data_IF_337472451598
#
_entry.id   IF_337472451598
#
_cell.length_a   1.000
_cell.length_b   1.000
_cell.length_c   1.000
_cell.angle_alpha   90.00
_cell.angle_beta   90.00
_cell.angle_gamma   90.00
#
_symmetry.space_group_name_H-M   'P 1'
#
loop_
_entity.id
_entity.type
_entity.pdbx_description
1 polymer ?
#
# COMPACT_ATOMS: atom_id res chain seq x y z
N UNK A 1 -19.53 -5.91 2.92
CA UNK A 1 -18.68 -5.83 2.06
C UNK A 1 -18.03 -7.54 2.30
N UNK A 2 -16.61 -7.69 1.26
CA UNK A 2 -15.84 -8.70 1.30
C UNK A 2 -14.44 -8.29 1.09
N UNK A 3 -13.55 -8.87 1.89
CA UNK A 3 -11.85 -7.99 2.18
C UNK A 3 -11.45 -10.08 1.37
N UNK A 4 -10.30 -9.93 0.69
CA UNK A 4 -10.26 -10.67 0.28
C UNK A 4 -8.34 -10.99 -0.03
N UNK A 5 -7.45 -11.93 0.27
CA UNK A 5 -5.97 -11.63 -0.22
C UNK A 5 -5.84 -12.70 -0.77
N UNK A 6 -5.41 -12.56 -2.53
CA UNK A 6 -5.23 -13.31 -3.47
C UNK A 6 -3.74 -13.72 -3.65
N UNK A 7 -3.55 -14.70 -4.16
CA UNK A 7 -2.35 -14.81 -4.98
C UNK A 7 -2.59 -14.83 -6.44
N UNK A 8 -1.64 -13.68 -6.75
CA UNK A 8 -0.87 -13.79 -8.32
C UNK A 8 -0.47 -14.49 -8.78
N UNK A 9 -0.98 -15.54 -9.63
CA UNK A 9 -0.25 -16.54 -10.37
C UNK A 9 -0.74 -16.84 -11.57
N UNK A 10 -0.11 -16.55 -12.56
CA UNK A 10 0.00 -16.77 -14.12
C UNK A 10 -1.43 -16.00 -14.69
N UNK A 11 -1.13 -14.28 -14.39
CA UNK A 11 -2.32 -13.86 -14.72
C UNK A 11 -3.51 -14.22 -14.10
N UNK A 12 -3.80 -14.43 -12.77
CA UNK A 12 -4.86 -15.05 -12.42
C UNK A 12 -5.25 -14.57 -10.80
N UNK A 13 -5.91 -13.94 -10.40
CA UNK A 13 -5.89 -13.50 -8.72
C UNK A 13 -6.41 -15.40 -8.08
N UNK A 14 -5.65 -15.91 -7.31
CA UNK A 14 -6.36 -17.31 -6.75
C UNK A 14 -6.77 -16.65 -5.17
N UNK A 15 -7.86 -16.69 -4.68
CA UNK A 15 -8.19 -16.23 -3.53
C UNK A 15 -7.76 -17.30 -2.31
N UNK A 16 -7.07 -16.95 -1.83
CA UNK A 16 -6.11 -17.87 -0.38
C UNK A 16 -7.22 -17.78 1.20
N UNK A 17 -7.63 -16.76 1.20
CA UNK A 17 -9.15 -16.18 2.66
C UNK A 17 -9.35 -14.77 2.25
N UNK A 18 -10.47 -14.97 2.92
CA UNK A 18 -11.39 -13.63 2.61
C UNK A 18 -12.04 -13.63 3.75
N UNK A 19 -13.20 -12.58 4.30
CA UNK A 19 -14.10 -12.06 5.06
C UNK A 19 -15.01 -11.52 4.52
N UNK A 20 -16.14 -11.22 5.23
CA UNK A 20 -17.57 -10.76 4.37
C UNK A 20 -18.15 -10.43 5.71
N UNK A 21 -18.07 -8.81 5.91
CA UNK A 21 -18.57 -7.99 6.94
C UNK A 21 -19.47 -7.31 6.71
N UNK A 22 -20.89 -7.52 7.44
CA UNK A 22 -22.05 -6.57 7.29
C UNK A 22 -21.59 -5.67 7.96
N UNK A 23 -21.12 -4.24 6.82
CA UNK A 23 -21.18 -3.22 7.16
C UNK A 23 -22.21 -1.99 6.28
N UNK A 24 -22.54 -0.87 6.72
CA UNK A 24 -23.68 -0.18 6.29
C UNK A 24 -22.97 0.32 4.94
N UNK A 25 -21.73 0.63 4.96
CA UNK A 25 -21.17 1.47 3.32
C UNK A 25 -19.29 2.01 4.01
N UNK A 26 -18.46 1.87 3.30
CA UNK A 26 -17.46 2.39 3.89
C UNK A 26 -16.40 1.45 4.26
N UNK A 27 -14.91 2.05 4.22
CA UNK A 27 -14.08 1.00 4.09
C UNK A 27 -13.73 0.33 4.91
N UNK A 28 -13.38 -0.67 5.10
CA UNK A 28 -12.60 -1.68 5.76
C UNK A 28 -11.46 -1.39 7.24
N UNK A 29 -11.60 -0.93 7.97
CA UNK A 29 -10.78 -0.68 8.92
C UNK A 29 -8.82 -1.46 9.10
N UNK A 30 -8.10 -0.66 9.58
CA UNK A 30 -6.67 -1.23 9.23
C UNK A 30 -6.82 -2.46 10.16
N UNK A 31 -7.35 -2.43 11.60
CA UNK A 31 -8.05 -3.86 12.25
C UNK A 31 -8.57 -4.84 11.76
N UNK A 32 -9.26 -5.02 10.74
CA UNK A 32 -9.94 -6.37 9.85
C UNK A 32 -8.79 -6.26 8.81
N UNK A 33 -7.66 -5.56 8.43
CA UNK A 33 -7.18 -5.76 7.32
C UNK A 33 -5.62 -6.99 7.91
N UNK A 34 -5.42 -6.80 9.12
CA UNK A 34 -4.73 -6.82 9.82
C UNK A 34 -5.31 -8.40 9.95
N UNK A 35 -6.36 -8.61 10.41
CA UNK A 35 -7.28 -9.62 11.33
C UNK A 35 -7.35 -11.08 10.16
N UNK A 36 -7.24 -10.22 8.95
CA UNK A 36 -7.37 -11.43 7.35
C UNK A 36 -5.86 -11.56 7.31
N UNK A 37 -4.99 -10.90 7.34
CA UNK A 37 -3.69 -11.16 6.90
C UNK A 37 -3.10 -12.13 7.81
N UNK A 38 -3.37 -12.09 9.45
CA UNK A 38 -3.13 -12.92 10.50
C UNK A 38 -3.60 -14.27 10.04
N UNK A 39 -4.83 -14.38 9.04
CA UNK A 39 -5.68 -15.73 8.61
C UNK A 39 -4.45 -16.06 7.35
N UNK A 40 -3.60 -15.22 6.42
CA UNK A 40 -2.72 -15.75 5.33
C UNK A 40 -1.52 -15.92 5.93
N UNK A 41 -1.07 -15.09 7.28
CA UNK A 41 -0.08 -15.74 7.98
C UNK A 41 0.22 -17.65 8.25
N UNK A 42 -1.10 -17.63 8.96
CA UNK A 42 -1.13 -19.29 9.50
C UNK A 42 -1.07 -20.35 8.26
N UNK A 43 -0.78 -19.73 7.17
CA UNK A 43 -0.91 -20.48 5.42
C UNK A 43 0.39 -20.50 5.13
N UNK A 44 1.23 -19.57 5.29
CA UNK A 44 2.70 -19.41 5.15
C UNK A 44 3.27 -19.81 5.73
N UNK A 45 4.77 -20.14 5.11
CA UNK A 45 5.89 -20.61 5.91
C UNK A 45 6.93 -18.99 6.07
N UNK A 46 7.40 -19.52 7.62
CA UNK A 46 8.85 -17.89 7.94
C UNK A 46 9.51 -17.46 6.89
N UNK A 47 9.86 -18.64 6.40
CA UNK A 47 11.02 -18.31 4.67
C UNK A 47 10.33 -17.85 3.90
N UNK A 48 9.00 -17.83 3.85
CA UNK A 48 8.44 -17.21 2.29
C UNK A 48 8.64 -15.83 1.91
N UNK A 49 9.18 -15.31 1.10
CA UNK A 49 9.41 -14.04 0.60
C UNK A 49 8.09 -13.73 0.11
N UNK A 50 7.17 -12.52 1.17
CA UNK A 50 5.84 -11.85 0.67
C UNK A 50 5.83 -10.10 -0.16
N UNK A 51 5.33 -10.34 -0.87
CA UNK A 51 5.49 -9.02 -1.74
C UNK A 51 3.31 -8.74 -1.75
N UNK A 52 3.02 -7.79 -0.91
CA UNK A 52 1.46 -7.55 -0.78
C UNK A 52 1.60 -6.47 -1.91
N UNK A 53 0.21 -6.32 -2.64
CA UNK A 53 -0.32 -5.18 -3.40
C UNK A 53 -1.86 -4.87 -3.34
N UNK A 54 -1.76 -3.77 -2.03
CA UNK A 54 -2.59 -3.03 -1.76
C UNK A 54 -3.30 -1.50 -2.59
N UNK A 55 -4.37 -1.68 -3.01
CA UNK A 55 -5.20 -0.20 -3.42
C UNK A 55 -5.04 1.28 -1.94
N UNK A 56 -5.74 1.90 -1.92
CA UNK A 56 -5.85 2.79 -1.64
C UNK A 56 -6.22 2.54 -0.22
N UNK A 57 -7.12 1.42 0.20
CA UNK A 57 -7.93 0.80 1.24
C UNK A 57 -6.11 0.71 2.39
N UNK A 58 -5.32 0.42 1.80
CA UNK A 58 -4.05 -0.56 2.32
C UNK A 58 -2.95 0.97 2.66
N UNK A 59 -3.27 1.68 2.60
CA UNK A 59 -2.21 2.98 2.78
C UNK A 59 -2.28 3.27 4.54
N UNK A 60 -3.06 2.90 5.24
CA UNK A 60 -2.89 3.31 6.69
C UNK A 60 -1.78 2.64 7.17
N UNK A 61 -1.08 3.80 8.32
CA UNK A 61 0.06 3.36 9.09
C UNK A 61 0.61 2.20 9.59
N UNK A 62 -0.50 2.04 10.67
CA UNK A 62 -0.96 0.49 11.07
C UNK A 62 -0.72 -0.31 10.52
N UNK A 63 -1.19 -0.76 9.22
CA UNK A 63 -0.88 -1.54 8.28
C UNK A 63 0.40 -2.15 7.80
N UNK A 64 0.63 -0.62 7.39
CA UNK A 64 2.11 -0.50 6.87
C UNK A 64 2.97 -1.24 7.84
N UNK A 65 3.10 -0.43 8.93
CA UNK A 65 3.74 -1.32 10.28
C UNK A 65 3.93 -2.76 10.35
N UNK A 66 2.26 -3.11 10.59
CA UNK A 66 2.48 -4.49 10.74
C UNK A 66 3.39 -5.10 9.61
N UNK A 67 2.85 -5.14 8.64
CA UNK A 67 3.79 -5.55 7.30
C UNK A 67 5.06 -5.53 7.43
N UNK A 68 6.02 -4.66 7.44
CA UNK A 68 6.84 -4.36 8.55
C UNK A 68 7.44 -4.85 9.29
N UNK A 69 6.55 -5.27 10.60
CA UNK A 69 7.12 -6.12 11.26
C UNK A 69 7.22 -7.75 11.11
N UNK A 70 6.08 -8.46 9.74
CA UNK A 70 6.16 -9.66 9.44
C UNK A 70 7.65 -9.79 8.42
N UNK A 71 8.26 -8.51 8.05
CA UNK A 71 9.31 -8.45 7.19
C UNK A 71 8.82 -9.03 5.72
N UNK A 72 7.40 -8.19 5.72
CA UNK A 72 6.42 -8.52 4.12
C UNK A 72 7.42 -7.31 3.22
N UNK A 73 7.10 -7.11 2.33
CA UNK A 73 7.08 -5.98 1.34
C UNK A 73 6.19 -5.70 1.04
N UNK A 74 5.55 -4.82 0.44
CA UNK A 74 4.41 -3.78 0.11
C UNK A 74 4.19 -3.08 -1.25
N UNK A 75 3.35 -3.00 -2.02
CA UNK A 75 3.05 -2.01 -2.60
C UNK A 75 1.81 -1.01 -2.36
N UNK A 76 1.59 0.12 -2.06
CA UNK A 76 -0.28 0.34 -1.71
C UNK A 76 -0.63 1.22 -2.49
N UNK A 77 -1.42 1.45 -3.32
CA UNK A 77 -1.82 3.21 -3.81
C UNK A 77 -2.16 4.07 -2.36
N UNK A 78 -2.11 5.41 -2.71
CA UNK A 78 -1.98 6.17 -1.82
C UNK A 78 -2.51 7.13 -1.99
N UNK A 79 -3.30 8.11 -1.54
CA UNK A 79 -3.99 9.56 -1.89
C UNK A 79 -3.36 10.40 -2.34
N UNK A 80 -3.76 11.32 -3.60
CA UNK A 80 -2.44 12.74 -4.45
C UNK A 80 -2.18 13.21 -3.03
N UNK A 81 -3.05 13.81 -2.30
CA UNK A 81 -3.03 14.70 -0.99
C UNK A 81 -1.71 14.26 -0.06
N UNK A 82 -1.55 12.85 0.05
CA UNK A 82 -0.95 12.69 0.90
C UNK A 82 0.40 13.56 0.69
N UNK A 83 0.83 13.83 1.94
CA UNK A 83 1.94 14.79 2.65
C UNK A 83 3.11 13.83 2.82
N UNK A 84 4.60 14.25 2.26
CA UNK A 84 5.50 13.38 2.56
C UNK A 84 6.46 14.09 3.25
N UNK A 85 7.50 13.95 4.24
CA UNK A 85 8.79 14.45 4.51
C UNK A 85 9.91 14.24 3.51
N UNK A 86 10.63 14.99 2.71
CA UNK A 86 12.12 14.24 1.86
C UNK A 86 12.66 15.63 1.72
N UNK A 87 14.14 15.19 2.39
CA UNK A 87 15.08 15.83 2.36
C UNK A 87 14.35 17.19 3.23
N UNK A 88 13.99 17.19 4.21
CA UNK A 88 13.73 18.24 5.62
C UNK A 88 12.51 18.75 4.99
N UNK A 89 11.99 18.74 3.80
CA UNK A 89 10.87 19.54 2.94
C UNK A 89 9.78 18.53 3.14
N UNK A 90 8.42 19.10 3.29
CA UNK A 90 6.90 18.88 3.44
C UNK A 90 6.80 19.24 1.54
N UNK A 91 6.50 18.06 0.74
CA UNK A 91 5.77 17.92 -0.32
C UNK A 91 4.67 17.14 -0.32
N UNK A 92 3.40 17.74 -1.05
CA UNK A 92 2.30 16.85 -1.06
C UNK A 92 2.65 16.36 -2.64
N UNK A 93 1.87 14.84 -2.63
CA UNK A 93 2.45 14.18 -3.99
C UNK A 93 1.41 14.36 -4.92
N UNK A 94 0.63 15.61 -5.03
CA UNK A 94 -0.06 15.53 -5.99
C UNK A 94 0.93 16.73 -6.97
N UNK A 95 1.47 17.46 -6.18
CA UNK A 95 2.47 18.84 -6.79
C UNK A 95 3.92 17.83 -7.53
N UNK A 96 4.20 16.83 -7.28
CA UNK A 96 5.28 16.40 -7.94
C UNK A 96 5.13 15.34 -9.49
N UNK A 97 3.84 15.48 -9.45
CA UNK A 97 2.96 14.46 -10.49
C UNK A 97 3.39 15.38 -12.29
N UNK A 98 4.70 14.78 -12.77
CA UNK A 98 4.75 15.64 -14.04
C UNK A 98 4.30 14.62 -15.19
N UNK A 99 3.89 14.55 -16.28
CA UNK A 99 3.25 13.77 -17.08
C UNK A 99 4.36 13.11 -17.89
N UNK A 100 4.88 11.68 -18.26
CA UNK A 100 5.83 10.75 -18.72
C UNK A 100 7.21 10.49 -18.33
N UNK A 101 6.41 10.60 -16.76
CA UNK A 101 7.86 10.44 -15.60
C UNK A 101 6.89 9.64 -14.71
N UNK A 102 7.98 8.46 -14.16
CA UNK A 102 8.00 7.73 -13.07
C UNK A 102 9.19 7.94 -12.53
N UNK A 103 8.79 8.61 -11.45
CA UNK A 103 9.82 9.03 -10.36
C UNK A 103 9.43 8.35 -8.94
N UNK A 104 10.74 8.08 -8.06
CA UNK A 104 10.62 7.21 -7.04
C UNK A 104 11.30 8.47 -5.86
N UNK A 105 10.42 8.91 -4.53
CA UNK A 105 11.30 9.78 -3.38
C UNK A 105 11.87 8.39 -2.37
N UNK A 106 13.13 7.83 -2.39
CA UNK A 106 13.42 7.24 -1.55
C UNK A 106 13.50 8.23 -0.04
N UNK A 107 13.52 6.72 1.47
CA UNK A 107 13.54 7.26 2.14
C UNK A 107 13.16 8.41 2.88
N UNK A 108 11.53 8.32 2.22
CA UNK A 108 10.81 9.69 3.18
C UNK A 108 9.97 9.26 4.07
N UNK A 109 9.22 9.95 4.77
CA UNK A 109 8.69 10.43 6.12
C UNK A 109 6.86 10.54 5.42
N UNK A 110 6.37 9.23 5.25
CA UNK A 110 5.16 9.32 5.32
C UNK A 110 3.84 9.70 6.00
N UNK A 111 3.52 10.61 5.60
CA UNK A 111 2.18 11.52 6.44
C UNK A 111 3.01 12.28 7.31
N UNK A 112 1.64 13.49 7.92
CA UNK A 112 2.26 13.83 8.98
C UNK A 112 2.45 13.69 10.49
N UNK A 113 2.48 12.06 10.33
CA UNK A 113 3.15 10.93 11.34
C UNK A 113 4.44 10.69 11.41
N UNK A 114 5.17 10.81 9.91
CA UNK A 114 6.46 10.67 9.89
C UNK A 114 6.84 9.63 10.00
N UNK A 115 5.82 8.75 9.63
CA UNK A 115 6.22 7.01 9.17
C UNK A 115 6.87 6.78 8.03
N UNK A 116 8.19 6.07 8.46
CA UNK A 116 9.19 5.56 7.76
C UNK A 116 10.74 5.27 8.08
N UNK A 117 11.22 5.40 6.96
CA UNK A 117 12.21 5.53 6.14
C UNK A 117 10.96 4.76 5.05
N UNK A 118 10.16 5.28 3.93
CA UNK A 118 9.77 4.02 2.92
C UNK A 118 10.09 5.21 1.54
N UNK A 119 10.07 4.84 0.50
CA UNK A 119 9.45 4.51 -0.97
C UNK A 119 7.81 4.71 -1.50
N UNK A 120 8.31 5.98 -1.66
CA UNK A 120 6.90 6.29 -2.60
C UNK A 120 7.09 6.46 -4.13
N UNK A 121 6.29 6.64 -4.86
CA UNK A 121 6.55 6.65 -6.40
C UNK A 121 5.21 6.78 -6.85
N UNK A 122 6.13 7.73 -7.82
CA UNK A 122 5.06 8.34 -8.41
C UNK A 122 4.92 8.52 -9.99
N UNK A 123 3.96 8.04 -10.91
CA UNK A 123 4.11 7.68 -12.19
C UNK A 123 2.88 8.33 -13.03
N UNK A 124 3.30 9.21 -14.49
CA UNK A 124 2.36 9.42 -14.80
C UNK A 124 2.38 9.13 -16.38
N UNK A 125 1.74 8.49 -16.65
CA UNK A 125 1.84 8.94 -18.22
C UNK A 125 0.86 9.56 -19.46
N UNK A 126 0.90 10.49 -20.35
CA UNK A 126 0.15 10.96 -20.36
C UNK A 126 -1.10 10.87 -21.44
N UNK A 127 -1.48 9.40 -21.94
CA UNK A 127 -2.40 8.22 -22.07
C UNK A 127 -3.48 8.45 -21.12
N UNK A 128 -2.93 8.59 -19.86
CA UNK A 128 -4.07 8.62 -18.56
C UNK A 128 -4.34 9.86 -18.33
N UNK A 129 -6.07 9.86 -17.69
CA UNK A 129 -6.30 11.13 -16.68
C UNK A 129 -5.58 11.60 -15.97
N UNK A 130 -4.87 10.37 -14.64
CA UNK A 130 -4.81 11.46 -13.44
C UNK A 130 -2.89 10.22 -13.14
N UNK A 131 -2.02 11.16 -12.55
CA UNK A 131 -1.08 10.18 -11.93
C UNK A 131 -1.96 8.90 -11.15
N UNK A 132 -0.80 7.72 -11.03
CA UNK A 132 -0.84 7.41 -9.94
C UNK A 132 0.43 6.98 -9.01
N UNK A 133 -0.15 7.00 -6.93
CA UNK A 133 0.79 7.26 -6.10
C UNK A 133 0.89 5.67 -5.84
N UNK A 134 1.97 5.43 -5.41
CA UNK A 134 2.45 3.92 -4.86
C UNK A 134 3.05 4.48 -3.31
N UNK A 135 3.09 3.78 -2.18
CA UNK A 135 3.84 3.93 -0.88
C UNK A 135 3.99 2.29 -1.06
N UNK A 136 5.93 2.14 -0.64
CA UNK A 136 6.62 0.68 -0.55
C UNK A 136 7.32 0.89 0.34
N UNK A 137 7.90 -0.12 0.76
CA UNK A 137 9.16 -0.58 1.81
C UNK A 137 10.18 -1.57 0.80
N UNK A 138 9.67 -1.61 -0.43
CA UNK A 138 10.58 -1.54 -1.24
C UNK A 138 11.89 -0.60 -1.78
#
# INVERSE_FOLDING_TARGET
MALMVNLIYQKRAIPLVWTVVQSPKGHMSAEEHIALLRQFQALTSEDQAVILLGDGEFDSIELQSYLAQQQWQYVCRTAKDTWVLCEDEWIQLDDCAIPDLCQALENVAFTTAEYGPVTVVIWWDKAYRAPIFLVSNL
#
